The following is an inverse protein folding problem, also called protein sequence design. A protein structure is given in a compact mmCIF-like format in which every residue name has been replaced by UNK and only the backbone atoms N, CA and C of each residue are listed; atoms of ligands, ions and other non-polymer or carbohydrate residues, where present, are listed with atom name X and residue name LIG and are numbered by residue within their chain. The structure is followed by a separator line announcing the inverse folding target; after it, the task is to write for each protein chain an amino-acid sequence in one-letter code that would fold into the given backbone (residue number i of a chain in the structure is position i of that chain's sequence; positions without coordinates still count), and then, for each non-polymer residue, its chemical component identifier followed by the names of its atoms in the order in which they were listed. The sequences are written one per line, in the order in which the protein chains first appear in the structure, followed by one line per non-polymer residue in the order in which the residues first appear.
data_IF_212121137564
#
_entry.id   IF_212121137564
#
_cell.length_a   1.000
_cell.length_b   1.000
_cell.length_c   1.000
_cell.angle_alpha   90.00
_cell.angle_beta   90.00
_cell.angle_gamma   90.00
#
_symmetry.space_group_name_H-M   'P 1'
#
loop_
_entity.id
_entity.type
_entity.pdbx_description
1 polymer ?
#
# COMPACT_ATOMS: atom_id res chain seq x y z
N UNK A 1 -45.63 -2.33 93.24
CA UNK A 1 -47.10 -2.58 92.80
C UNK A 1 -47.97 -1.45 91.76
N UNK A 2 -47.92 -2.05 90.88
CA UNK A 2 -48.23 -3.37 89.98
C UNK A 2 -50.21 -3.19 89.48
N UNK A 3 -49.96 -2.83 87.99
CA UNK A 3 -51.00 -3.46 87.17
C UNK A 3 -51.02 -2.50 85.79
N UNK A 4 -50.61 -3.93 85.36
CA UNK A 4 -50.68 -4.37 84.05
C UNK A 4 -51.83 -3.93 83.06
N UNK A 5 -51.63 -3.68 82.19
CA UNK A 5 -52.72 -2.93 80.79
C UNK A 5 -52.28 -3.56 79.81
N UNK A 6 -52.57 -4.62 79.36
CA UNK A 6 -52.68 -5.25 77.75
C UNK A 6 -52.91 -4.09 76.63
N UNK A 7 -52.77 -4.12 75.64
CA UNK A 7 -53.18 -3.71 74.69
C UNK A 7 -53.55 -4.70 73.42
N UNK A 8 -54.66 -4.83 73.10
CA UNK A 8 -55.48 -5.68 72.15
C UNK A 8 -54.84 -5.41 70.66
N UNK A 9 -54.66 -7.01 70.05
CA UNK A 9 -54.02 -6.91 68.79
C UNK A 9 -54.95 -6.23 67.44
N UNK A 10 -54.39 -5.52 66.76
CA UNK A 10 -54.68 -5.22 65.68
C UNK A 10 -55.17 -6.16 64.25
N UNK A 11 -56.19 -6.22 63.66
CA UNK A 11 -56.16 -7.04 61.88
C UNK A 11 -55.55 -6.97 61.64
N UNK A 12 -54.31 -7.77 60.97
CA UNK A 12 -53.27 -7.49 59.54
C UNK A 12 -54.35 -7.48 58.35
N UNK A 13 -53.76 -6.18 58.03
CA UNK A 13 -54.50 -6.15 56.36
C UNK A 13 -53.11 -5.98 55.27
N UNK A 14 -53.69 -7.18 54.31
CA UNK A 14 -52.29 -7.52 53.30
C UNK A 14 -51.55 -6.57 52.76
N UNK A 15 -50.66 -7.19 52.58
CA UNK A 15 -49.05 -7.12 51.83
C UNK A 15 -49.80 -6.83 50.27
N UNK A 16 -49.98 -6.29 49.47
CA UNK A 16 -49.86 -6.36 48.16
C UNK A 16 -48.70 -6.40 47.34
N UNK A 17 -48.18 -7.77 47.44
CA UNK A 17 -46.89 -8.13 46.64
C UNK A 17 -47.30 -7.86 44.82
N UNK A 18 -46.61 -6.77 44.27
CA UNK A 18 -47.18 -6.72 42.99
C UNK A 18 -45.78 -7.70 42.38
N UNK A 19 -46.08 -8.53 42.07
CA UNK A 19 -45.16 -9.11 41.14
C UNK A 19 -44.95 -9.03 39.88
N UNK A 20 -43.80 -8.65 39.46
CA UNK A 20 -43.54 -8.22 37.75
C UNK A 20 -44.08 -8.96 37.10
N UNK A 21 -44.16 -7.92 35.98
CA UNK A 21 -45.14 -8.73 34.83
C UNK A 21 -44.18 -9.31 33.99
N UNK A 22 -44.38 -10.73 33.07
CA UNK A 22 -43.52 -11.04 32.41
C UNK A 22 -43.27 -10.14 31.13
N UNK A 23 -42.17 -9.28 30.95
CA UNK A 23 -41.70 -8.50 29.58
C UNK A 23 -41.62 -9.84 28.83
N UNK A 24 -42.40 -10.12 27.64
CA UNK A 24 -42.16 -11.05 26.54
C UNK A 24 -41.27 -9.70 26.15
N UNK A 25 -39.69 -10.59 25.89
CA UNK A 25 -38.75 -9.57 24.72
C UNK A 25 -39.08 -10.50 23.37
N UNK A 26 -40.31 -9.45 22.42
CA UNK A 26 -40.17 -9.48 21.04
C UNK A 26 -39.12 -8.49 20.82
N UNK A 27 -38.46 -10.09 20.33
CA UNK A 27 -37.42 -9.10 19.83
C UNK A 27 -37.55 -9.58 18.16
N UNK A 28 -37.92 -8.59 17.68
CA UNK A 28 -38.05 -8.17 16.51
C UNK A 28 -37.66 -9.20 15.26
N UNK A 29 -38.49 -10.63 15.23
CA UNK A 29 -38.28 -11.21 13.86
C UNK A 29 -37.42 -10.77 12.77
N UNK A 30 -38.00 -8.99 12.30
CA UNK A 30 -37.66 -8.74 10.98
C UNK A 30 -36.19 -8.17 11.47
N UNK A 31 -35.45 -7.95 12.91
CA UNK A 31 -33.90 -7.79 12.77
C UNK A 31 -33.13 -9.04 12.01
N UNK A 32 -33.59 -10.48 12.52
CA UNK A 32 -33.36 -11.41 12.31
C UNK A 32 -33.54 -11.69 10.93
N UNK A 33 -34.09 -11.85 10.30
CA UNK A 33 -34.36 -11.88 9.00
C UNK A 33 -33.66 -10.83 8.10
N UNK A 34 -33.16 -9.45 8.19
CA UNK A 34 -32.39 -9.08 7.70
C UNK A 34 -30.63 -9.33 7.70
N UNK A 35 -30.34 -9.44 8.63
CA UNK A 35 -28.74 -10.32 8.95
C UNK A 35 -28.56 -11.25 8.62
N UNK A 36 -29.63 -12.11 8.58
CA UNK A 36 -29.62 -13.31 7.55
C UNK A 36 -29.37 -13.15 5.92
N UNK A 37 -30.31 -12.65 5.65
CA UNK A 37 -30.42 -12.28 4.17
C UNK A 37 -28.96 -10.97 3.43
N UNK A 38 -28.34 -10.56 4.91
CA UNK A 38 -27.22 -9.72 4.71
C UNK A 38 -25.96 -10.96 4.10
N UNK A 39 -25.79 -11.72 5.68
CA UNK A 39 -24.83 -12.60 5.36
C UNK A 39 -24.83 -13.49 4.25
N UNK A 40 -25.92 -13.90 4.05
CA UNK A 40 -26.38 -14.68 2.27
C UNK A 40 -26.07 -14.19 1.74
N UNK A 41 -26.18 -12.70 1.00
CA UNK A 41 -26.22 -12.00 0.14
C UNK A 41 -24.14 -12.01 0.13
N UNK A 42 -23.67 -11.65 1.35
CA UNK A 42 -22.10 -11.16 1.83
C UNK A 42 -21.81 -12.70 1.45
N UNK A 43 -22.05 -13.62 1.57
CA UNK A 43 -20.99 -14.99 1.81
C UNK A 43 -21.54 -15.73 0.01
N UNK A 44 -22.46 -15.48 -0.39
CA UNK A 44 -22.87 -15.73 -2.44
C UNK A 44 -21.51 -14.66 -2.96
N UNK A 45 -21.41 -13.53 -2.32
CA UNK A 45 -21.01 -12.72 -3.56
C UNK A 45 -19.49 -12.68 -2.88
N UNK A 46 -18.58 -13.56 -2.03
CA UNK A 46 -17.36 -13.80 -1.89
C UNK A 46 -16.92 -14.90 -2.21
N UNK A 47 -18.03 -15.89 -2.60
CA UNK A 47 -17.79 -17.01 -3.63
C UNK A 47 -17.64 -16.58 -5.17
N UNK A 48 -18.69 -15.59 -5.36
CA UNK A 48 -18.87 -15.26 -6.77
C UNK A 48 -17.38 -14.72 -6.86
N UNK A 49 -16.63 -14.25 -6.49
CA UNK A 49 -15.23 -12.86 -6.46
C UNK A 49 -14.15 -13.95 -7.01
N UNK A 50 -14.39 -15.75 -6.76
CA UNK A 50 -13.13 -17.06 -6.67
C UNK A 50 -13.48 -17.94 -7.57
N UNK A 51 -15.12 -17.45 -8.79
CA UNK A 51 -15.58 -18.28 -9.14
C UNK A 51 -15.30 -17.84 -10.91
N UNK A 52 -15.16 -16.05 -10.67
CA UNK A 52 -14.69 -15.67 -11.74
C UNK A 52 -12.88 -15.90 -11.89
N UNK A 53 -12.77 -16.97 -12.73
CA UNK A 53 -11.27 -17.04 -12.78
C UNK A 53 -10.79 -15.23 -13.74
N UNK A 54 -9.40 -15.09 -13.06
CA UNK A 54 -8.90 -14.05 -13.46
C UNK A 54 -8.33 -13.67 -13.98
N UNK A 55 -8.52 -15.05 -15.51
CA UNK A 55 -7.36 -15.16 -16.33
C UNK A 55 -8.55 -15.50 -17.79
N UNK A 56 -10.21 -15.40 -17.29
CA UNK A 56 -10.97 -15.79 -18.16
C UNK A 56 -11.28 -14.55 -19.33
N UNK A 57 -10.12 -13.83 -19.05
CA UNK A 57 -9.86 -12.79 -20.47
C UNK A 57 -9.06 -12.65 -21.65
N UNK A 58 -8.12 -13.57 -21.06
CA UNK A 58 -6.69 -14.19 -21.72
C UNK A 58 -6.98 -15.38 -22.74
N UNK A 59 -8.56 -16.25 -23.48
CA UNK A 59 -8.57 -16.48 -24.41
C UNK A 59 -9.51 -16.33 -25.43
N UNK A 60 -8.47 -15.19 -25.96
CA UNK A 60 -8.81 -15.44 -27.25
C UNK A 60 -8.79 -16.33 -28.13
N UNK A 61 -9.51 -17.20 -28.45
CA UNK A 61 -9.81 -18.13 -29.17
C UNK A 61 -9.70 -17.69 -30.72
N UNK A 62 -8.79 -17.93 -31.58
CA UNK A 62 -8.66 -17.72 -33.14
C UNK A 62 -9.67 -18.20 -34.10
N UNK A 63 -10.79 -18.39 -33.07
CA UNK A 63 -12.20 -18.74 -34.11
C UNK A 63 -13.30 -17.41 -33.86
N UNK A 64 -12.96 -16.92 -33.34
CA UNK A 64 -14.06 -15.74 -33.51
C UNK A 64 -13.18 -14.45 -33.96
N UNK A 65 -12.12 -14.16 -34.65
CA UNK A 65 -11.73 -13.43 -35.78
C UNK A 65 -13.18 -13.89 -36.93
N UNK A 66 -13.51 -13.13 -37.03
CA UNK A 66 -14.89 -13.68 -38.52
C UNK A 66 -13.72 -13.34 -39.45
N UNK A 67 -13.45 -14.14 -39.95
CA UNK A 67 -12.64 -13.57 -41.40
C UNK A 67 -13.89 -13.13 -42.57
N UNK A 68 -13.43 -12.06 -42.51
CA UNK A 68 -14.37 -10.81 -43.04
C UNK A 68 -13.93 -9.22 -42.78
N UNK A 69 -12.98 -9.53 -43.90
CA UNK A 69 -12.87 -8.16 -44.67
C UNK A 69 -11.79 -7.18 -44.15
N UNK A 70 -10.36 -7.55 -42.87
CA UNK A 70 -9.48 -6.91 -43.20
C UNK A 70 -8.55 -6.24 -43.95
N UNK A 71 -8.38 -7.04 -44.81
CA UNK A 71 -7.47 -6.66 -45.45
C UNK A 71 -7.96 -6.42 -47.22
N UNK A 72 -9.07 -5.82 -47.30
CA UNK A 72 -9.94 -5.54 -49.05
C UNK A 72 -9.58 -6.56 -50.27
N UNK A 73 -9.36 -8.12 -50.07
CA UNK A 73 -8.92 -8.56 -50.86
C UNK A 73 -7.62 -8.98 -51.53
N UNK A 74 -7.19 -8.57 -50.59
CA UNK A 74 -5.64 -8.93 -50.82
C UNK A 74 -5.17 -10.31 -50.67
N UNK A 75 -4.41 -10.61 -51.51
CA UNK A 75 -3.79 -12.59 -51.49
C UNK A 75 -2.84 -12.60 -50.39
N UNK A 76 -3.25 -13.20 -49.00
CA UNK A 76 -2.28 -13.07 -48.24
C UNK A 76 -1.42 -14.60 -48.34
N UNK A 77 -0.44 -14.51 -47.94
CA UNK A 77 0.88 -16.15 -48.33
C UNK A 77 -0.10 -17.43 -47.22
N UNK A 78 -0.99 -17.80 -46.55
CA UNK A 78 -0.70 -18.94 -46.18
C UNK A 78 0.17 -20.39 -45.92
N UNK A 79 0.88 -19.87 -44.99
CA UNK A 79 1.93 -21.23 -45.12
C UNK A 79 0.70 -21.92 -43.93
N UNK A 80 0.91 -23.48 -44.35
CA UNK A 80 -0.16 -24.54 -42.92
C UNK A 80 1.18 -24.84 -42.79
N UNK A 81 1.43 -25.57 -41.44
CA UNK A 81 2.69 -25.60 -40.70
C UNK A 81 1.62 -27.31 -39.99
N UNK A 82 1.87 -28.27 -41.18
CA UNK A 82 1.24 -29.77 -40.04
C UNK A 82 2.52 -30.50 -39.33
N UNK A 83 2.26 -29.96 -37.99
CA UNK A 83 3.41 -30.80 -36.74
C UNK A 83 2.66 -30.44 -35.85
N UNK A 84 3.69 -31.82 -35.33
CA UNK A 84 2.87 -32.67 -33.73
C UNK A 84 3.84 -31.78 -33.05
N UNK A 85 3.05 -31.20 -31.64
CA UNK A 85 3.95 -30.28 -30.80
C UNK A 85 3.89 -31.21 -29.51
N UNK A 86 4.90 -31.45 -29.37
CA UNK A 86 5.55 -31.92 -27.92
C UNK A 86 5.42 -30.66 -26.77
N UNK A 87 4.71 -30.82 -25.39
CA UNK A 87 5.37 -29.39 -24.85
C UNK A 87 6.51 -30.02 -23.99
N UNK A 88 7.49 -29.53 -24.13
CA UNK A 88 8.52 -29.31 -22.88
C UNK A 88 8.48 -28.61 -22.06
N UNK A 89 8.43 -28.76 -20.41
CA UNK A 89 8.39 -27.89 -19.82
C UNK A 89 9.95 -27.66 -19.36
N UNK A 90 10.20 -26.48 -20.09
CA UNK A 90 11.49 -26.00 -20.03
C UNK A 90 11.62 -25.05 -19.03
N UNK A 91 11.50 -25.14 -18.00
CA UNK A 91 12.09 -23.66 -16.87
C UNK A 91 12.08 -22.41 -17.44
N UNK A 92 11.30 -21.50 -17.91
CA UNK A 92 11.61 -20.41 -18.95
C UNK A 92 12.43 -18.92 -17.77
N UNK A 93 13.93 -18.96 -18.15
CA UNK A 93 14.08 -18.05 -17.70
C UNK A 93 13.80 -16.34 -18.25
N UNK A 94 13.23 -15.32 -17.33
CA UNK A 94 12.68 -14.56 -17.77
C UNK A 94 13.94 -13.28 -17.91
N UNK A 95 13.09 -13.33 -19.39
CA UNK A 95 14.16 -12.12 -20.09
C UNK A 95 13.35 -10.45 -19.71
N UNK A 96 14.12 -10.22 -18.37
CA UNK A 96 13.69 -8.78 -18.59
C UNK A 96 13.85 -7.97 -19.64
N UNK A 97 12.20 -7.87 -20.54
CA UNK A 97 12.31 -6.71 -21.53
C UNK A 97 12.92 -5.13 -20.69
N UNK A 98 13.52 -4.25 -21.36
CA UNK A 98 13.76 -3.11 -21.06
C UNK A 98 13.03 -2.49 -21.09
N UNK A 99 12.51 -1.80 -20.90
CA UNK A 99 11.46 -1.24 -20.54
C UNK A 99 11.91 0.24 -21.49
N UNK A 100 11.12 0.41 -22.59
CA UNK A 100 11.41 1.84 -23.58
C UNK A 100 11.58 3.00 -23.29
N UNK A 101 12.62 3.14 -23.82
CA UNK A 101 13.51 4.30 -23.19
C UNK A 101 13.06 6.09 -23.54
N UNK A 102 11.78 6.04 -22.75
CA UNK A 102 11.14 7.87 -23.15
C UNK A 102 12.36 8.31 -22.65
N UNK A 103 13.14 9.15 -24.55
CA UNK A 103 14.31 10.19 -24.54
C UNK A 103 12.86 11.29 -24.30
N UNK A 104 12.86 11.74 -22.73
CA UNK A 104 12.59 12.96 -22.17
C UNK A 104 14.24 13.55 -22.34
N UNK A 105 13.80 14.65 -23.52
CA UNK A 105 14.16 16.07 -23.90
C UNK A 105 15.09 16.26 -22.09
N UNK A 106 16.57 17.09 -22.89
CA UNK A 106 17.16 17.03 -21.04
C UNK A 106 16.77 18.26 -20.14
N UNK A 107 15.60 18.42 -20.02
CA UNK A 107 15.58 19.04 -18.89
C UNK A 107 16.67 19.84 -18.14
N UNK A 108 17.56 21.37 -18.68
CA UNK A 108 18.61 21.91 -18.58
C UNK A 108 18.27 21.68 -16.67
N UNK A 109 19.11 20.86 -15.88
CA UNK A 109 19.41 21.47 -14.85
C UNK A 109 21.10 22.26 -14.72
N UNK A 110 21.06 23.42 -14.48
CA UNK A 110 22.85 23.62 -14.14
C UNK A 110 23.13 22.43 -13.43
N UNK A 111 24.65 22.18 -14.25
CA UNK A 111 25.42 21.25 -13.53
C UNK A 111 26.14 22.04 -12.89
N UNK A 112 26.18 22.22 -11.41
CA UNK A 112 26.70 22.26 -10.75
C UNK A 112 28.45 21.65 -10.68
N UNK A 113 29.43 21.76 -10.74
CA UNK A 113 30.56 21.05 -10.84
C UNK A 113 31.13 20.73 -9.57
N UNK A 114 30.07 20.02 -9.36
CA UNK A 114 30.11 19.19 -7.63
C UNK A 114 30.53 17.42 -8.08
N UNK A 115 31.04 16.57 -7.17
CA UNK A 115 31.23 15.44 -7.14
C UNK A 115 29.66 15.21 -6.92
N UNK A 116 29.63 14.20 -8.34
CA UNK A 116 28.91 12.88 -7.98
C UNK A 116 29.25 11.70 -7.45
N UNK A 117 28.35 11.36 -6.37
CA UNK A 117 28.29 9.66 -6.47
C UNK A 117 28.25 8.84 -7.61
N UNK A 118 28.57 7.34 -7.62
CA UNK A 118 28.78 6.72 -8.69
C UNK A 118 27.41 5.82 -8.37
N UNK A 119 27.06 5.48 -9.80
CA UNK A 119 25.58 4.68 -10.21
C UNK A 119 25.65 3.38 -9.34
N UNK A 120 24.34 3.45 -8.59
CA UNK A 120 23.98 2.30 -7.48
C UNK A 120 22.84 1.65 -8.22
N UNK A 121 22.98 0.01 -7.84
CA UNK A 121 22.17 -0.77 -8.57
C UNK A 121 21.56 -1.32 -6.97
N UNK A 122 20.38 -1.07 -6.74
CA UNK A 122 19.51 -1.36 -5.24
C UNK A 122 19.33 -3.04 -4.87
N UNK A 123 19.47 -3.53 -4.15
CA UNK A 123 18.96 -5.27 -4.39
C UNK A 123 18.00 -5.18 -4.02
N UNK A 124 16.92 -6.19 -4.71
CA UNK A 124 16.00 -6.19 -4.33
C UNK A 124 15.13 -6.44 -2.93
N UNK A 125 14.53 -5.98 -2.96
CA UNK A 125 12.98 -5.99 -1.75
C UNK A 125 14.22 -5.31 -0.21
N UNK A 126 15.23 -4.75 -0.68
CA UNK A 126 15.50 -3.28 -0.05
C UNK A 126 14.76 -2.27 0.16
N UNK A 127 14.99 -1.11 1.11
CA UNK A 127 14.56 0.11 0.72
C UNK A 127 15.44 1.02 0.09
N UNK A 128 16.11 0.40 -0.43
CA UNK A 128 16.67 0.97 -1.12
C UNK A 128 16.45 0.79 -2.69
N UNK A 129 15.82 -0.40 -3.05
CA UNK A 129 14.60 -0.66 -4.12
C UNK A 129 13.79 0.12 -4.60
N UNK A 130 12.75 0.08 -3.36
CA UNK A 130 11.48 0.83 -3.31
C UNK A 130 11.70 2.49 -3.91
N UNK A 131 12.77 2.84 -2.95
CA UNK A 131 13.43 4.74 -3.18
C UNK A 131 13.72 4.23 -4.44
N UNK A 132 14.54 3.33 -5.31
CA UNK A 132 14.76 3.87 -6.90
C UNK A 132 13.27 3.88 -7.60
N UNK A 133 12.46 2.59 -7.27
CA UNK A 133 11.19 2.72 -7.86
C UNK A 133 10.56 3.76 -7.46
N UNK A 134 10.45 4.81 -6.60
CA UNK A 134 9.74 6.43 -6.43
C UNK A 134 10.39 7.28 -6.94
N UNK A 135 11.36 7.16 -6.94
CA UNK A 135 12.55 8.50 -7.95
C UNK A 135 12.01 8.06 -9.40
N UNK A 136 11.97 6.90 -9.74
CA UNK A 136 11.47 6.90 -10.88
C UNK A 136 9.98 7.36 -11.58
N UNK A 137 9.23 6.88 -10.06
CA UNK A 137 7.81 7.39 -10.11
C UNK A 137 7.54 8.52 -10.62
N UNK A 138 8.43 9.74 -9.83
CA UNK A 138 8.32 10.95 -10.17
C UNK A 138 9.00 11.52 -11.17
N UNK A 139 9.30 10.84 -12.37
CA UNK A 139 10.12 10.86 -13.18
C UNK A 139 11.52 11.66 -13.68
N UNK A 140 12.27 11.83 -12.23
CA UNK A 140 13.45 11.28 -12.19
C UNK A 140 14.39 10.46 -12.60
N UNK A 141 15.51 11.11 -13.04
CA UNK A 141 16.59 10.21 -13.79
C UNK A 141 17.43 9.05 -12.67
N UNK A 142 18.01 8.68 -12.99
CA UNK A 142 18.33 7.49 -12.37
C UNK A 142 20.05 8.24 -11.34
N UNK A 143 20.26 8.98 -12.51
CA UNK A 143 21.37 9.79 -11.37
C UNK A 143 20.84 10.10 -9.69
N UNK A 144 19.40 10.65 -9.43
CA UNK A 144 18.90 11.45 -8.63
C UNK A 144 19.11 10.66 -7.28
N UNK A 145 19.15 9.37 -7.82
CA UNK A 145 19.01 7.79 -7.09
C UNK A 145 20.16 7.47 -6.30
N UNK A 146 21.25 7.89 -7.41
CA UNK A 146 22.66 8.01 -6.84
C UNK A 146 23.17 8.88 -5.68
N UNK A 147 22.61 10.12 -6.16
CA UNK A 147 22.41 11.49 -5.05
C UNK A 147 22.05 11.16 -3.75
N UNK A 148 20.87 10.59 -3.67
CA UNK A 148 19.42 9.57 -2.70
C UNK A 148 20.65 8.61 -1.74
N UNK A 149 21.23 8.05 -2.39
CA UNK A 149 21.47 6.83 -2.21
C UNK A 149 23.18 7.66 -1.26
N UNK A 150 23.99 8.60 -1.87
CA UNK A 150 24.73 9.04 -1.12
C UNK A 150 24.16 9.82 0.26
N UNK A 151 23.36 10.71 -0.06
CA UNK A 151 23.22 11.52 1.21
C UNK A 151 22.12 10.29 2.34
N UNK A 152 20.84 9.84 1.91
CA UNK A 152 20.59 8.71 2.66
C UNK A 152 21.62 7.63 3.73
N UNK A 153 22.76 7.67 3.15
CA UNK A 153 23.58 6.94 3.87
C UNK A 153 24.64 7.32 5.02
N UNK A 154 24.39 8.73 4.77
CA UNK A 154 25.59 9.57 5.53
C UNK A 154 24.36 9.85 6.63
N UNK A 155 23.25 9.67 6.67
CA UNK A 155 22.15 10.12 7.11
C UNK A 155 21.83 9.21 8.49
N UNK A 156 21.36 8.08 7.82
CA UNK A 156 21.10 7.02 8.65
C UNK A 156 21.90 5.72 8.45
N UNK A 157 22.51 5.67 7.27
CA UNK A 157 23.02 4.40 6.75
C UNK A 157 21.43 3.20 6.39
N UNK A 158 20.51 4.13 5.80
CA UNK A 158 19.19 3.80 5.50
C UNK A 158 18.38 3.01 6.44
N UNK A 159 18.87 2.51 7.14
CA UNK A 159 18.24 2.21 8.35
C UNK A 159 16.52 2.76 8.69
N UNK A 160 15.79 2.05 8.82
CA UNK A 160 14.41 2.62 9.19
C UNK A 160 14.23 2.87 10.66
N UNK A 161 15.04 2.43 11.60
CA UNK A 161 14.57 2.35 12.81
C UNK A 161 15.82 3.40 13.39
N UNK A 162 16.52 4.11 12.57
CA UNK A 162 17.72 5.27 13.14
C UNK A 162 17.21 5.99 13.68
N UNK A 163 17.72 6.04 15.03
CA UNK A 163 17.48 7.34 16.01
C UNK A 163 18.27 7.93 16.79
N UNK A 164 18.46 9.50 16.62
CA UNK A 164 19.79 10.17 16.68
C UNK A 164 19.48 10.75 17.94
N UNK A 165 19.77 10.09 19.13
CA UNK A 165 19.69 10.86 20.59
C UNK A 165 19.87 12.02 21.01
N UNK A 166 20.81 12.50 20.52
CA UNK A 166 21.49 14.13 20.75
C UNK A 166 20.14 14.79 19.47
N UNK A 167 19.77 14.71 19.24
CA UNK A 167 18.76 15.63 18.24
C UNK A 167 17.45 15.06 17.93
N UNK A 168 17.14 14.03 18.23
CA UNK A 168 16.02 13.41 18.12
C UNK A 168 15.35 13.15 16.87
N UNK A 169 16.33 13.54 15.69
CA UNK A 169 16.30 13.04 14.43
C UNK A 169 15.87 11.17 14.37
N UNK A 170 14.42 11.06 13.08
CA UNK A 170 14.53 9.29 13.39
C UNK A 170 14.40 9.03 11.65
N UNK A 171 14.70 7.66 11.51
CA UNK A 171 14.50 6.88 10.07
C UNK A 171 15.47 7.34 9.42
N UNK A 172 15.21 6.59 8.15
CA UNK A 172 16.47 6.75 6.85
C UNK A 172 16.49 8.10 6.45
N UNK A 173 15.24 9.46 6.62
CA UNK A 173 15.24 10.73 6.10
C UNK A 173 16.19 11.44 7.58
N UNK A 174 16.27 10.82 8.24
CA UNK A 174 16.84 12.02 9.25
C UNK A 174 15.79 12.99 9.74
N UNK A 175 14.37 12.51 9.99
CA UNK A 175 13.28 13.55 10.03
C UNK A 175 13.79 13.74 11.63
N UNK A 176 13.36 15.55 11.06
CA UNK A 176 13.39 16.35 13.01
C UNK A 176 11.71 17.16 13.14
N UNK A 177 10.64 16.80 14.14
CA UNK A 177 10.65 15.75 14.38
C UNK A 177 10.36 14.48 13.67
N UNK A 178 10.58 13.31 13.82
CA UNK A 178 10.18 12.00 13.06
C UNK A 178 9.01 11.94 12.77
N UNK A 179 8.02 12.12 14.38
CA UNK A 179 6.48 12.22 13.82
C UNK A 179 5.52 13.50 12.44
N UNK A 180 6.69 14.29 12.02
CA UNK A 180 6.12 14.72 10.89
C UNK A 180 6.03 13.78 9.79
N UNK A 181 6.58 12.60 9.73
CA UNK A 181 6.53 11.18 8.60
C UNK A 181 4.77 10.86 8.51
N UNK A 182 4.34 11.11 9.69
CA UNK A 182 2.88 10.59 10.13
C UNK A 182 1.76 11.28 8.94
N UNK A 183 2.26 12.23 8.20
CA UNK A 183 1.79 12.98 7.02
C UNK A 183 1.63 12.17 5.91
N UNK A 184 2.46 11.22 5.85
CA UNK A 184 2.79 9.98 4.64
C UNK A 184 1.95 8.78 4.89
N UNK A 185 1.81 7.97 6.32
CA UNK A 185 1.79 6.96 6.82
C UNK A 185 1.36 7.33 8.31
N UNK A 186 0.62 5.95 8.81
CA UNK A 186 -0.06 6.17 10.40
C UNK A 186 1.51 5.09 11.04
N UNK A 187 1.61 3.89 9.73
CA UNK A 187 3.33 3.02 10.26
C UNK A 187 4.69 3.37 9.98
N UNK A 188 4.73 5.11 10.07
CA UNK A 188 6.32 5.73 9.70
C UNK A 188 6.63 5.29 10.52
N UNK A 189 6.88 5.03 11.50
CA UNK A 189 8.23 4.64 12.79
C UNK A 189 8.79 3.22 12.33
N UNK A 190 7.73 1.92 11.72
CA UNK A 190 8.28 1.10 11.37
C UNK A 190 8.35 0.75 9.82
N UNK A 191 7.83 1.69 8.51
CA UNK A 191 7.69 1.56 7.67
C UNK A 191 8.23 2.22 6.58
N UNK A 192 10.11 1.78 5.82
CA UNK A 192 10.97 2.06 4.94
C UNK A 192 10.35 3.08 4.03
N UNK A 193 9.04 2.26 3.54
CA UNK A 193 8.36 2.93 2.43
C UNK A 193 7.50 3.79 2.48
N UNK A 194 6.81 4.25 4.03
CA UNK A 194 6.57 5.37 4.76
C UNK A 194 7.38 6.79 4.69
N UNK A 195 8.60 6.26 5.11
CA UNK A 195 9.68 7.23 5.21
C UNK A 195 10.51 7.71 4.45
N UNK A 196 10.68 6.68 3.31
CA UNK A 196 11.01 7.40 1.93
C UNK A 196 9.84 7.87 1.17
N UNK A 197 8.79 8.09 1.03
CA UNK A 197 7.83 8.53 0.25
C UNK A 197 7.58 10.29 1.25
N UNK A 198 7.44 10.40 2.37
CA UNK A 198 8.11 11.60 3.14
C UNK A 198 9.04 12.15 2.84
N UNK A 199 10.35 11.40 2.66
CA UNK A 199 11.70 12.36 2.75
C UNK A 199 11.65 12.65 1.18
N UNK A 200 11.23 11.91 0.72
CA UNK A 200 11.12 11.81 -1.44
C UNK A 200 10.38 13.31 -1.41
N UNK A 201 8.82 13.34 -0.57
CA UNK A 201 8.49 14.52 -1.04
C UNK A 201 9.07 15.94 0.24
N UNK A 202 9.84 15.82 1.35
CA UNK A 202 10.47 16.87 1.69
C UNK A 202 11.81 17.56 0.36
N UNK A 203 12.48 16.22 0.30
CA UNK A 203 13.63 16.72 -0.82
C UNK A 203 12.72 17.45 -2.03
N UNK A 204 12.15 17.19 -2.53
CA UNK A 204 11.22 17.79 -3.88
C UNK A 204 10.59 19.30 -3.41
N UNK A 205 9.87 19.43 -2.50
CA UNK A 205 9.47 20.39 -1.71
C UNK A 205 10.45 21.79 -1.36
N UNK A 206 11.97 21.19 -1.12
CA UNK A 206 12.84 22.34 -0.60
C UNK A 206 13.67 22.36 -1.71
N UNK A 207 14.22 21.15 -2.22
CA UNK A 207 15.31 20.96 -2.84
C UNK A 207 15.31 20.64 -4.24
N UNK A 208 14.14 20.49 -4.85
CA UNK A 208 13.64 20.43 -6.71
C UNK A 208 13.60 18.96 -6.43
N UNK A 209 15.27 18.22 -5.77
CA UNK A 209 15.47 16.62 -6.75
C UNK A 209 16.38 16.22 -5.37
N UNK A 210 16.87 15.25 -5.61
CA UNK A 210 17.82 14.27 -4.47
C UNK A 210 19.09 14.92 -5.06
N UNK A 211 19.88 14.95 -6.37
CA UNK A 211 20.85 15.90 -6.25
C UNK A 211 21.32 17.35 -5.63
N UNK A 212 19.95 17.95 -5.72
CA UNK A 212 19.64 19.17 -4.99
C UNK A 212 20.12 19.23 -3.66
N UNK A 213 19.48 18.52 -3.11
CA UNK A 213 19.61 17.59 -1.64
C UNK A 213 21.34 17.73 -1.04
N UNK A 214 21.71 16.66 -2.29
CA UNK A 214 22.80 16.26 -1.93
C UNK A 214 23.87 17.46 -2.27
N UNK A 215 23.70 18.34 -3.01
CA UNK A 215 24.84 19.23 -3.25
C UNK A 215 24.76 20.50 -1.89
N UNK A 216 23.33 20.48 -1.47
CA UNK A 216 23.13 21.39 -0.22
C UNK A 216 23.69 20.63 0.97
N UNK A 217 24.03 19.51 1.47
CA UNK A 217 24.40 18.66 2.48
C UNK A 217 25.77 18.58 2.27
N UNK A 218 26.62 18.40 1.26
CA UNK A 218 27.71 18.71 1.11
C UNK A 218 28.25 19.95 1.70
N UNK A 219 27.90 20.83 1.54
CA UNK A 219 28.36 22.46 1.17
C UNK A 219 27.71 23.19 2.80
N UNK A 220 26.87 22.83 3.19
CA UNK A 220 26.61 23.11 4.82
C UNK A 220 26.34 22.00 5.63
N UNK A 221 26.70 20.91 5.37
CA UNK A 221 26.58 20.10 5.98
C UNK A 221 24.98 19.15 6.81
N UNK A 222 24.17 19.70 6.18
CA UNK A 222 22.85 19.21 6.49
C UNK A 222 21.60 18.88 4.83
N UNK A 223 20.58 18.68 5.06
CA UNK A 223 19.35 19.07 4.24
C UNK A 223 18.12 19.29 4.98
#
# INVERSE_FOLDING_TARGET
MGRSTTPVAAPAAARSTSGPAPRTSARSAVKQGATVVFAFVASVSFLLVNVVDPFSGATASPDFAKRGERFGGAEVQAFDVDGEYTIDVSKEGYVVEKKPEVKLAPASTSASSGWAPPAITPDPGSAQAYAAGAVAARGWPSTEFDCLVALWSKESGWRVNAYNASSGAYGIPQALPGSKMATAGADWETNAATQIEWGLGYIQGRYAAPCGAWAHSQDVGWY
#
